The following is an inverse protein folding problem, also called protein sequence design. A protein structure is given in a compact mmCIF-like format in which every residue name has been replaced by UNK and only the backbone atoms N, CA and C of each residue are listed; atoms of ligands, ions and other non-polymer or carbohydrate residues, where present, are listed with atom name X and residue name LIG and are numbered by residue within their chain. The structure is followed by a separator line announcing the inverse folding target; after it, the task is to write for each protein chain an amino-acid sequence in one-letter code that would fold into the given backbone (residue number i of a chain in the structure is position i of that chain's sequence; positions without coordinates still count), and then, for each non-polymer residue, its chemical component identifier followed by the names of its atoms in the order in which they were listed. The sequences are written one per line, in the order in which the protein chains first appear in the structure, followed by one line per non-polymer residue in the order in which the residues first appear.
data_IF_115327434370
#
_entry.id   IF_115327434370
#
_cell.length_a   1.000
_cell.length_b   1.000
_cell.length_c   1.000
_cell.angle_alpha   90.00
_cell.angle_beta   90.00
_cell.angle_gamma   90.00
#
_symmetry.space_group_name_H-M   'P 1'
#
loop_
_entity.id
_entity.type
_entity.pdbx_description
1 polymer ?
#
# COMPACT_ATOMS: atom_id res chain seq x y z
N UNK A 1 25.13 5.86 -9.64
CA UNK A 1 24.43 4.92 -8.17
C UNK A 1 23.09 5.16 -8.76
N UNK A 2 22.21 4.59 -9.53
CA UNK A 2 21.17 4.92 -9.99
C UNK A 2 19.50 5.30 -8.82
N UNK A 3 19.31 6.48 -8.94
CA UNK A 3 18.21 6.54 -7.83
C UNK A 3 16.92 5.80 -8.01
N UNK A 4 17.02 4.51 -7.69
CA UNK A 4 15.52 3.85 -7.57
C UNK A 4 14.76 4.40 -7.16
N UNK A 5 13.90 4.39 -7.92
CA UNK A 5 12.37 5.85 -7.73
C UNK A 5 11.56 5.22 -7.08
N UNK A 6 12.03 6.13 -5.77
CA UNK A 6 11.16 5.86 -4.65
C UNK A 6 9.32 6.66 -4.75
N UNK A 7 9.22 6.55 -6.28
CA UNK A 7 7.55 6.79 -6.56
C UNK A 7 6.57 5.55 -6.11
N UNK A 8 7.36 4.65 -6.56
CA UNK A 8 6.37 3.39 -6.94
C UNK A 8 6.70 2.23 -5.92
N UNK A 9 6.02 1.28 -5.32
CA UNK A 9 5.75 0.00 -4.76
C UNK A 9 6.52 -0.66 -5.64
N UNK A 10 6.65 -2.33 -4.62
CA UNK A 10 7.55 -3.29 -5.48
C UNK A 10 6.21 -3.77 -6.63
N UNK A 11 7.00 -4.82 -7.75
CA UNK A 11 5.80 -4.79 -8.74
C UNK A 11 5.07 -5.92 -7.78
N UNK A 12 5.60 -6.84 -7.20
CA UNK A 12 4.97 -7.97 -6.65
C UNK A 12 3.92 -7.39 -5.26
N UNK A 13 4.08 -6.37 -4.96
CA UNK A 13 3.19 -6.03 -4.10
C UNK A 13 1.72 -6.16 -4.37
N UNK A 14 1.43 -6.45 -2.97
CA UNK A 14 -0.50 -6.77 -3.17
C UNK A 14 -1.45 -5.61 -3.75
N UNK A 15 -1.53 -5.62 -4.66
CA UNK A 15 -2.45 -4.87 -4.78
C UNK A 15 -3.98 -4.43 -4.23
N UNK A 16 -3.53 -2.95 -3.54
CA UNK A 16 -5.00 -2.80 -3.03
C UNK A 16 -6.28 -1.89 -3.51
N UNK A 17 -7.46 -2.20 -3.33
CA UNK A 17 -8.56 -1.47 -3.90
C UNK A 17 -8.33 0.08 -3.48
N UNK A 18 -9.10 0.86 -3.84
CA UNK A 18 -9.36 2.10 -3.50
C UNK A 18 -10.04 1.98 -2.11
N UNK A 19 -11.21 1.27 -2.11
CA UNK A 19 -11.69 1.03 -0.63
C UNK A 19 -10.67 0.53 0.65
N UNK A 20 -10.21 -0.40 -0.16
CA UNK A 20 -9.13 -0.91 0.93
C UNK A 20 -8.17 0.18 1.47
N UNK A 21 -7.69 1.25 0.76
CA UNK A 21 -6.67 2.30 1.13
C UNK A 21 -7.33 3.35 2.29
N UNK A 22 -8.74 3.63 1.55
CA UNK A 22 -9.58 4.64 2.49
C UNK A 22 -9.81 3.65 4.14
N UNK A 23 -10.51 2.67 4.37
CA UNK A 23 -10.22 1.80 4.82
C UNK A 23 -8.77 2.06 5.83
N UNK A 24 -7.57 1.51 5.18
CA UNK A 24 -6.39 1.90 6.12
C UNK A 24 -6.21 3.56 6.73
N UNK A 25 -6.44 4.02 6.22
CA UNK A 25 -6.70 5.26 6.49
C UNK A 25 -7.58 6.23 7.15
N UNK A 26 -8.70 5.52 7.05
CA UNK A 26 -9.37 5.52 8.00
C UNK A 26 -9.71 5.21 9.86
N UNK A 27 -8.76 4.00 9.78
CA UNK A 27 -8.04 2.53 10.95
C UNK A 27 -7.38 3.44 12.27
N UNK A 28 -6.94 4.60 11.50
CA UNK A 28 -6.37 5.31 12.86
C UNK A 28 -7.23 6.18 13.79
N UNK A 29 -6.95 5.86 15.01
CA UNK A 29 -7.87 6.38 16.42
C UNK A 29 -9.22 5.43 16.45
N UNK A 30 -9.47 4.52 15.29
CA UNK A 30 -10.83 3.87 15.57
C UNK A 30 -10.09 2.30 16.28
N UNK A 31 -8.86 1.90 15.52
CA UNK A 31 -8.61 0.08 15.76
C UNK A 31 -7.39 0.16 16.97
N UNK A 32 -7.39 0.10 17.86
CA UNK A 32 -5.77 -0.13 18.59
C UNK A 32 -5.13 -1.06 17.55
N UNK A 33 -3.78 -0.54 17.79
CA UNK A 33 -2.81 -1.26 16.65
C UNK A 33 -3.28 -1.38 15.27
N UNK A 34 -3.89 -0.50 14.45
CA UNK A 34 -4.31 0.00 13.15
C UNK A 34 -3.29 -0.87 12.48
N UNK A 35 -1.69 -0.37 12.45
CA UNK A 35 -0.75 -0.76 11.88
C UNK A 35 -0.92 -1.96 11.37
N UNK A 36 -0.53 -2.95 12.42
CA UNK A 36 -0.52 -4.25 12.56
C UNK A 36 -1.42 -5.06 11.97
N UNK A 37 -3.19 -4.85 12.40
CA UNK A 37 -4.12 -5.10 12.35
C UNK A 37 -3.98 -5.28 10.26
N UNK A 38 -4.50 -4.05 9.87
CA UNK A 38 -4.29 -3.73 8.39
C UNK A 38 -3.29 -4.77 7.83
N UNK A 39 -2.63 -4.34 8.07
CA UNK A 39 -0.48 -5.05 7.93
C UNK A 39 -1.09 -6.49 7.76
N UNK A 40 -1.59 -7.04 8.80
CA UNK A 40 -2.33 -8.94 8.51
C UNK A 40 -3.77 -8.74 7.78
N UNK A 41 -4.38 -8.17 8.00
CA UNK A 41 -5.70 -8.01 7.10
C UNK A 41 -5.63 -7.98 5.21
N UNK A 42 -4.80 -7.32 5.52
CA UNK A 42 -4.46 -7.02 3.54
C UNK A 42 -3.40 -7.51 3.02
N UNK A 43 -2.33 -8.79 3.98
CA UNK A 43 -1.15 -9.01 3.67
C UNK A 43 -0.06 -8.17 3.27
N UNK A 44 -0.13 -6.91 3.44
CA UNK A 44 1.36 -5.78 3.46
C UNK A 44 2.25 -5.56 4.38
N UNK A 45 3.36 -5.48 3.98
CA UNK A 45 4.24 -5.03 5.47
C UNK A 45 3.63 -3.57 5.95
N UNK A 46 3.58 -3.69 7.07
CA UNK A 46 3.67 -2.69 8.35
C UNK A 46 4.26 -1.49 7.82
N UNK A 47 5.64 -1.09 6.72
CA UNK A 47 5.41 -0.08 6.52
C UNK A 47 4.77 0.73 5.39
N UNK A 48 4.12 -0.25 4.52
CA UNK A 48 3.33 0.12 3.55
C UNK A 48 1.96 0.65 3.62
N UNK A 49 1.32 0.45 5.62
CA UNK A 49 0.53 1.01 6.13
C UNK A 49 0.55 2.04 6.89
N UNK A 50 1.60 2.10 7.36
CA UNK A 50 2.49 3.54 7.62
C UNK A 50 2.58 4.60 6.26
N UNK A 51 3.24 4.30 5.41
CA UNK A 51 2.91 5.09 3.83
C UNK A 51 1.27 5.93 3.79
N UNK A 52 0.38 5.03 3.54
CA UNK A 52 -1.21 5.22 3.62
C UNK A 52 -1.54 6.05 4.36
N UNK A 53 -1.27 5.90 5.75
CA UNK A 53 -1.48 6.63 6.68
C UNK A 53 -0.81 8.48 6.86
N UNK A 54 0.23 7.94 6.70
CA UNK A 54 0.63 9.33 6.89
C UNK A 54 1.03 10.48 5.12
N UNK A 55 -0.21 9.99 4.33
CA UNK A 55 -0.28 10.19 2.89
C UNK A 55 1.04 10.56 2.11
N UNK A 56 2.08 9.33 2.05
CA UNK A 56 3.28 9.56 1.57
C UNK A 56 3.13 8.12 0.79
N UNK A 57 1.92 7.76 0.19
CA UNK A 57 1.18 7.31 -0.52
C UNK A 57 2.73 6.62 -1.82
N UNK A 58 3.05 5.42 -2.17
CA UNK A 58 3.72 5.33 -3.55
C UNK A 58 2.87 4.92 -4.46
N UNK A 59 2.58 5.65 -5.83
CA UNK A 59 1.98 5.05 -6.52
C UNK A 59 2.47 3.42 -6.66
N UNK A 60 1.25 2.75 -6.81
CA UNK A 60 0.81 1.26 -7.03
C UNK A 60 1.30 1.24 -8.67
N UNK A 61 2.26 0.20 -8.75
CA UNK A 61 2.34 -0.32 -10.30
C UNK A 61 1.76 -0.96 -10.48
N UNK A 62 1.29 -0.28 -11.67
CA UNK A 62 0.60 -1.09 -12.81
C UNK A 62 1.01 -2.48 -13.61
N UNK A 63 0.69 -3.53 -12.78
CA UNK A 63 1.63 -4.76 -13.36
C UNK A 63 0.81 -5.26 -14.64
N UNK A 64 1.79 -4.65 -15.81
CA UNK A 64 1.50 -4.17 -17.11
C UNK A 64 1.43 -5.40 -17.43
N UNK A 65 0.73 -7.06 -16.85
CA UNK A 65 0.47 -8.35 -17.35
C UNK A 65 -0.78 -8.53 -18.32
N UNK A 66 -1.67 -7.59 -18.30
CA UNK A 66 -2.56 -7.75 -19.49
C UNK A 66 -2.77 -6.64 -20.54
N UNK A 67 -1.34 -6.89 -21.25
CA UNK A 67 -1.74 -5.98 -22.58
C UNK A 67 -0.12 -6.49 -23.51
N UNK A 68 -0.75 -7.48 -23.80
CA UNK A 68 -0.20 -8.26 -25.19
C UNK A 68 -1.28 -9.17 -25.66
N UNK A 69 -1.95 -8.83 -26.45
CA UNK A 69 -2.95 -9.15 -27.40
C UNK A 69 -3.63 -10.68 -27.70
#
# INVERSE_FOLDING_TARGET
MGRIHKKYYSANATFLSDEAIQEIKGSIGIIPDAINTMAKKYRISHSRVVDYIENRERQQQINSRLRIE
#
